data_IF_734485512575
#
_entry.id   IF_734485512575
#
_cell.length_a   1.000
_cell.length_b   1.000
_cell.length_c   1.000
_cell.angle_alpha   90.00
_cell.angle_beta   90.00
_cell.angle_gamma   90.00
#
_symmetry.space_group_name_H-M   'P 1'
#
loop_
_entity.id
_entity.type
_entity.pdbx_description
1 polymer ?
#
# COMPACT_ATOMS: atom_id res chain seq x y z
N UNK A 1 -40.84 15.36 -64.84
CA UNK A 1 -40.80 13.84 -63.58
C UNK A 1 -39.38 14.47 -63.43
N UNK A 2 -38.87 13.73 -61.99
CA UNK A 2 -37.81 13.69 -61.55
C UNK A 2 -37.85 14.99 -60.45
N UNK A 3 -37.52 14.67 -59.67
CA UNK A 3 -36.71 14.77 -58.37
C UNK A 3 -35.54 15.29 -58.58
N UNK A 4 -35.26 16.05 -56.65
CA UNK A 4 -34.17 15.48 -55.85
C UNK A 4 -34.43 16.09 -54.69
N UNK A 5 -34.82 14.91 -53.67
CA UNK A 5 -34.12 14.94 -52.05
C UNK A 5 -33.23 15.41 -51.79
N UNK A 6 -33.06 16.37 -50.63
CA UNK A 6 -31.64 17.25 -50.06
C UNK A 6 -31.39 16.09 -48.91
N UNK A 7 -30.74 15.32 -48.73
CA UNK A 7 -30.29 14.46 -47.88
C UNK A 7 -29.04 15.49 -47.54
N UNK A 8 -29.61 15.44 -45.82
CA UNK A 8 -28.45 16.14 -44.96
C UNK A 8 -27.58 15.33 -44.37
N UNK A 9 -26.95 15.51 -45.01
CA UNK A 9 -25.12 14.30 -44.50
C UNK A 9 -24.74 15.68 -43.19
N UNK A 10 -24.55 14.54 -41.95
CA UNK A 10 -25.02 15.43 -40.27
C UNK A 10 -23.21 15.33 -40.32
N UNK A 11 -22.31 15.97 -40.14
CA UNK A 11 -20.87 15.97 -39.77
C UNK A 11 -20.68 16.22 -38.45
N UNK A 12 -21.12 14.80 -37.96
CA UNK A 12 -20.58 14.33 -36.32
C UNK A 12 -19.02 14.14 -36.69
N UNK A 13 -18.48 15.32 -36.58
CA UNK A 13 -16.81 15.00 -36.02
C UNK A 13 -16.69 14.19 -34.30
N UNK A 14 -16.88 13.33 -34.57
CA UNK A 14 -16.40 12.52 -33.09
C UNK A 14 -15.34 13.02 -33.02
N UNK A 15 -15.06 13.88 -32.07
CA UNK A 15 -13.91 14.12 -31.46
C UNK A 15 -13.80 13.31 -30.47
N UNK A 16 -13.01 12.42 -30.63
CA UNK A 16 -12.52 11.18 -29.59
C UNK A 16 -11.01 11.33 -29.06
N UNK A 17 -10.81 12.75 -28.58
CA UNK A 17 -9.60 13.20 -27.99
C UNK A 17 -9.61 13.98 -26.66
N UNK A 18 -10.69 13.58 -25.71
CA UNK A 18 -11.33 14.09 -24.49
C UNK A 18 -11.13 12.99 -23.37
N UNK A 19 -11.72 11.89 -23.82
CA UNK A 19 -12.19 10.72 -22.76
C UNK A 19 -10.70 10.32 -22.37
N UNK A 20 -9.22 10.18 -22.91
CA UNK A 20 -8.38 10.20 -22.43
C UNK A 20 -6.89 11.71 -22.04
N UNK A 21 -7.44 12.51 -21.84
CA UNK A 21 -7.03 13.50 -20.47
C UNK A 21 -7.59 13.51 -19.34
N UNK A 22 -9.40 12.74 -18.88
CA UNK A 22 -9.59 12.54 -17.31
C UNK A 22 -9.03 11.71 -16.51
N UNK A 23 -8.10 10.62 -16.95
CA UNK A 23 -6.76 10.04 -16.58
C UNK A 23 -6.16 11.53 -16.30
N UNK A 24 -6.71 12.12 -15.39
CA UNK A 24 -5.19 12.68 -14.36
C UNK A 24 -4.02 12.44 -14.43
N UNK A 25 -3.21 12.65 -14.85
CA UNK A 25 -1.77 12.30 -14.42
C UNK A 25 -1.51 12.74 -12.61
N UNK A 26 -1.62 11.51 -12.32
CA UNK A 26 -1.55 11.60 -10.39
C UNK A 26 0.05 12.04 -10.78
N UNK A 27 0.42 13.02 -10.11
CA UNK A 27 1.53 13.90 -9.99
C UNK A 27 1.90 12.76 -8.95
N UNK A 28 2.85 11.80 -9.39
CA UNK A 28 3.60 11.09 -8.51
C UNK A 28 4.93 11.85 -8.21
N UNK A 29 5.07 12.04 -6.39
CA UNK A 29 6.01 12.77 -5.85
C UNK A 29 7.32 11.36 -5.91
N UNK A 30 8.43 11.76 -6.12
CA UNK A 30 9.89 11.34 -5.95
C UNK A 30 10.15 11.65 -4.03
N UNK A 31 9.95 10.44 -3.37
CA UNK A 31 10.71 10.68 -1.94
C UNK A 31 11.58 9.76 -1.86
N UNK A 32 12.66 9.87 -1.83
CA UNK A 32 14.19 9.26 -1.79
C UNK A 32 14.05 8.08 -3.27
N UNK A 33 14.31 8.54 -4.18
CA UNK A 33 13.89 7.95 -5.17
C UNK A 33 12.50 6.60 -5.46
N UNK A 34 11.69 6.85 -4.49
CA UNK A 34 10.29 6.31 -4.48
C UNK A 34 9.26 6.84 -5.28
N UNK A 35 8.67 6.69 -6.13
CA UNK A 35 7.38 7.39 -6.75
C UNK A 35 6.37 7.14 -5.79
N UNK A 36 5.61 7.89 -5.55
CA UNK A 36 4.47 7.71 -4.19
C UNK A 36 3.66 8.90 -4.43
N UNK A 37 1.91 8.27 -4.19
CA UNK A 37 0.96 9.31 -4.43
C UNK A 37 1.29 10.83 -3.79
N UNK A 38 0.65 11.77 -3.80
CA UNK A 38 0.87 12.76 -3.16
C UNK A 38 0.31 13.04 -1.60
N UNK A 39 -0.50 11.92 -1.50
CA UNK A 39 -1.60 11.47 -0.02
C UNK A 39 -0.33 10.62 0.77
N UNK A 40 0.76 10.18 0.02
CA UNK A 40 1.41 9.34 0.85
C UNK A 40 2.61 9.93 1.35
N UNK A 41 3.36 10.74 0.50
CA UNK A 41 4.29 11.40 0.67
C UNK A 41 4.93 11.78 2.02
N UNK A 42 4.14 12.28 2.89
CA UNK A 42 4.28 12.83 4.30
C UNK A 42 4.58 11.18 5.06
N UNK A 43 3.62 10.32 4.92
CA UNK A 43 3.93 8.50 5.49
C UNK A 43 5.16 8.52 5.39
N UNK A 44 5.64 8.20 4.11
CA UNK A 44 7.09 7.59 3.85
C UNK A 44 8.37 8.54 4.18
N UNK A 45 8.18 9.56 4.14
CA UNK A 45 8.97 10.63 4.77
C UNK A 45 9.59 10.81 5.97
N UNK A 46 8.20 10.30 6.63
CA UNK A 46 8.45 10.20 8.16
C UNK A 46 8.74 8.87 8.80
N UNK A 47 8.74 7.66 7.76
CA UNK A 47 9.36 6.06 7.62
C UNK A 47 11.10 6.33 7.67
N UNK A 48 11.38 7.16 6.58
CA UNK A 48 12.73 7.24 6.33
C UNK A 48 13.46 7.76 7.37
N UNK A 49 12.58 9.29 7.70
CA UNK A 49 13.54 9.82 8.64
C UNK A 49 13.51 9.54 10.31
N UNK A 50 13.14 8.03 10.29
CA UNK A 50 12.73 7.89 11.85
C UNK A 50 13.74 6.22 11.52
N UNK A 51 13.89 5.89 10.24
CA UNK A 51 14.61 4.91 9.48
C UNK A 51 15.54 4.84 8.68
N UNK A 52 16.45 6.01 8.83
CA UNK A 52 16.92 6.37 7.46
C UNK A 52 17.65 4.85 6.60
N UNK A 53 17.98 3.98 7.29
CA UNK A 53 18.87 2.83 6.69
C UNK A 53 17.81 2.30 6.08
N UNK A 54 16.82 2.19 5.87
CA UNK A 54 15.43 1.05 5.82
C UNK A 54 15.55 0.78 4.06
N UNK A 55 16.28 1.38 3.27
CA UNK A 55 16.94 1.03 1.92
C UNK A 55 17.77 1.08 1.52
N UNK A 56 18.79 0.51 2.34
CA UNK A 56 20.05 0.83 2.34
C UNK A 56 20.74 -0.47 1.51
N UNK A 57 20.22 -1.80 1.75
CA UNK A 57 20.48 -2.99 0.94
C UNK A 57 19.41 -3.37 -0.15
N UNK A 58 18.45 -2.27 -0.36
CA UNK A 58 17.17 -2.01 -1.17
C UNK A 58 17.74 -2.34 -2.49
N UNK A 59 17.56 -3.95 -3.39
CA UNK A 59 17.75 -4.24 -4.41
C UNK A 59 17.56 -3.71 -5.64
N UNK A 60 15.78 -3.29 -5.28
CA UNK A 60 15.30 -3.55 -6.79
C UNK A 60 15.61 -1.72 -7.58
N UNK A 61 15.33 -1.98 -8.70
CA UNK A 61 15.86 -0.48 -9.65
C UNK A 61 14.89 -0.06 -10.44
N UNK A 62 14.07 -1.13 -10.79
CA UNK A 62 12.94 -0.87 -11.83
C UNK A 62 11.88 -0.22 -11.45
N UNK A 63 11.39 1.42 -11.50
CA UNK A 63 10.57 2.13 -10.97
C UNK A 63 9.33 1.26 -10.09
N UNK A 64 8.47 0.93 -11.42
CA UNK A 64 6.99 -0.25 -11.15
C UNK A 64 7.98 -0.82 -9.49
N UNK A 65 8.44 -1.34 -9.89
CA UNK A 65 8.83 -2.41 -8.17
C UNK A 65 9.06 -1.86 -6.65
N UNK A 66 9.86 -0.90 -7.44
CA UNK A 66 9.92 0.38 -5.96
C UNK A 66 8.84 1.12 -5.82
N UNK A 67 8.15 1.56 -6.54
CA UNK A 67 6.48 1.45 -6.32
C UNK A 67 5.55 0.66 -5.36
N UNK A 68 6.00 -0.51 -6.07
CA UNK A 68 5.03 -1.79 -5.05
C UNK A 68 5.55 -1.64 -3.66
N UNK A 69 6.75 -1.94 -3.50
CA UNK A 69 7.70 -2.27 -2.42
C UNK A 69 6.72 -1.46 -1.55
N UNK A 70 7.28 0.62 -1.96
CA UNK A 70 6.67 1.30 -0.50
C UNK A 70 5.25 1.12 0.01
N UNK A 71 4.32 0.38 -1.45
CA UNK A 71 2.73 0.87 -0.96
C UNK A 71 2.87 -0.92 0.03
N UNK A 72 3.35 -1.48 -0.20
CA UNK A 72 3.13 -2.77 0.65
C UNK A 72 3.92 -2.63 1.55
N UNK A 73 4.70 -1.78 2.37
CA UNK A 73 6.05 -0.93 3.51
C UNK A 73 4.54 -0.28 3.77
N UNK A 74 3.83 0.86 3.19
CA UNK A 74 2.97 1.58 3.73
C UNK A 74 1.42 0.57 4.56
N UNK A 75 1.37 -0.14 3.43
CA UNK A 75 0.26 -0.86 3.97
C UNK A 75 0.27 -1.68 5.43
N UNK A 76 1.82 -2.94 5.88
CA UNK A 76 2.20 -3.54 6.48
C UNK A 76 2.09 -2.01 7.88
N UNK A 77 2.50 -1.06 7.86
CA UNK A 77 3.01 -0.07 8.84
C UNK A 77 1.71 0.29 9.14
N UNK A 78 0.54 0.44 8.38
CA UNK A 78 -0.70 1.00 8.61
C UNK A 78 -1.14 -0.16 9.74
N UNK A 79 -1.09 -1.63 9.15
CA UNK A 79 -1.86 -2.81 9.74
C UNK A 79 -0.93 -2.68 11.18
N UNK A 80 0.01 -2.57 11.81
CA UNK A 80 0.99 -2.07 12.78
C UNK A 80 0.40 -1.33 13.64
N UNK A 81 -0.40 -0.19 12.98
CA UNK A 81 -0.59 0.77 13.74
C UNK A 81 -2.53 0.58 14.39
N UNK A 82 -2.96 -0.44 13.84
CA UNK A 82 -4.18 -0.64 14.61
C UNK A 82 -4.20 -1.51 15.75
N UNK A 83 -4.94 -1.38 16.89
CA UNK A 83 -5.36 -2.02 18.32
C UNK A 83 -4.96 -3.31 17.67
N UNK A 84 -4.29 -4.10 18.84
CA UNK A 84 -4.40 -5.81 18.78
C UNK A 84 -5.67 -6.39 19.01
N UNK A 85 -6.63 -5.63 19.43
CA UNK A 85 -7.88 -6.43 19.65
C UNK A 85 -8.48 -6.41 18.37
N UNK A 86 -8.25 -5.71 17.22
CA UNK A 86 -8.59 -5.49 15.99
C UNK A 86 -7.92 -6.59 14.93
N UNK A 87 -6.95 -6.83 15.27
CA UNK A 87 -5.85 -7.77 14.55
C UNK A 87 -6.39 -8.96 14.53
N UNK A 88 -6.93 -9.86 13.39
CA UNK A 88 -7.11 -11.72 13.51
C UNK A 88 -5.97 -11.91 13.49
N UNK A 89 -5.98 -12.89 13.32
CA UNK A 89 -4.73 -13.95 12.96
C UNK A 89 -4.36 -14.29 11.75
N UNK A 90 -5.07 -13.91 10.90
CA UNK A 90 -5.05 -13.68 9.31
C UNK A 90 -3.88 -12.99 9.35
N UNK A 91 -4.73 -11.49 9.77
CA UNK A 91 -4.10 -10.32 9.78
C UNK A 91 -2.26 -10.32 10.07
N UNK A 92 -2.03 -11.02 10.81
CA UNK A 92 -0.89 -11.12 11.63
C UNK A 92 0.43 -12.12 10.83
N UNK A 93 -0.64 -12.99 10.23
CA UNK A 93 -0.03 -14.24 9.06
C UNK A 93 0.81 -12.59 7.90
N UNK A 94 -0.59 -12.30 7.26
CA UNK A 94 -0.10 -11.70 6.54
C UNK A 94 0.49 -10.72 6.27
N UNK A 95 0.47 -9.48 7.45
CA UNK A 95 2.09 -8.73 8.34
C UNK A 95 3.00 -9.55 8.36
N UNK A 96 3.56 -11.32 8.46
CA UNK A 96 4.54 -11.90 8.40
C UNK A 96 4.76 -12.03 7.50
N UNK A 97 4.15 -12.19 5.95
CA UNK A 97 4.64 -12.71 4.85
C UNK A 97 5.01 -11.20 4.28
N UNK A 98 4.35 -10.15 4.29
CA UNK A 98 4.46 -8.72 3.68
C UNK A 98 6.08 -8.66 4.29
N UNK A 99 6.44 -8.91 5.57
CA UNK A 99 7.63 -8.29 6.02
C UNK A 99 8.58 -9.43 5.50
N UNK A 100 8.28 -10.38 5.45
CA UNK A 100 9.53 -11.46 4.73
C UNK A 100 9.49 -11.11 3.65
N UNK A 101 8.37 -10.59 2.13
CA UNK A 101 8.37 -10.02 0.96
C UNK A 101 9.67 -8.67 1.01
N UNK A 102 9.17 -8.37 1.98
CA UNK A 102 9.98 -7.25 1.73
C UNK A 102 11.56 -6.65 2.13
N UNK A 103 11.94 -7.55 3.68
CA UNK A 103 13.09 -8.02 3.74
C UNK A 103 13.78 -9.05 2.97
N UNK A 104 13.46 -10.06 2.00
CA UNK A 104 13.90 -10.33 0.68
C UNK A 104 14.19 -9.59 -0.14
N UNK A 105 14.10 -8.34 -0.65
CA UNK A 105 14.02 -7.55 -1.25
C UNK A 105 15.25 -6.40 -0.85
N UNK A 106 15.53 -6.54 0.32
CA UNK A 106 16.62 -5.88 0.89
C UNK A 106 16.45 -4.56 1.63
N UNK A 107 14.61 -4.46 2.23
CA UNK A 107 14.42 -3.43 3.08
C UNK A 107 15.05 -3.68 4.56
N UNK A 108 15.44 -3.01 5.58
CA UNK A 108 16.00 -3.22 6.82
C UNK A 108 14.76 -2.35 7.05
N UNK A 109 13.81 -3.94 7.83
CA UNK A 109 12.83 -3.25 8.61
C UNK A 109 12.58 -4.41 10.15
N UNK A 110 13.75 -4.26 10.91
CA UNK A 110 14.05 -4.96 12.23
C UNK A 110 12.96 -4.85 13.31
N UNK A 111 12.70 -3.01 12.81
CA UNK A 111 11.81 -2.54 13.50
C UNK A 111 10.51 -2.62 13.80
N UNK A 112 9.91 -3.12 12.55
CA UNK A 112 8.26 -3.96 12.14
C UNK A 112 8.35 -5.25 12.99
N UNK A 113 9.80 -6.10 12.37
CA UNK A 113 9.69 -7.59 12.69
C UNK A 113 9.43 -7.85 14.63
N UNK A 114 10.30 -6.64 15.13
CA UNK A 114 10.08 -6.69 16.85
C UNK A 114 8.99 -5.83 17.03
N UNK A 115 7.86 -4.32 16.44
CA UNK A 115 6.61 -4.36 16.68
C UNK A 115 5.99 -5.61 16.57
N UNK A 116 5.85 -6.40 15.58
CA UNK A 116 5.01 -7.55 15.50
C UNK A 116 4.96 -9.03 15.99
N UNK A 117 6.08 -9.38 16.90
CA UNK A 117 6.56 -10.39 17.82
C UNK A 117 5.76 -9.67 18.98
N UNK A 118 5.92 -8.95 19.36
CA UNK A 118 5.24 -7.77 20.82
C UNK A 118 3.78 -8.20 20.31
N UNK A 119 2.92 -7.56 19.35
CA UNK A 119 1.10 -7.81 18.93
C UNK A 119 1.09 -9.14 18.91
N UNK A 120 2.02 -10.71 18.33
CA UNK A 120 1.61 -11.45 18.67
C UNK A 120 1.71 -12.34 20.55
N UNK A 121 2.54 -12.08 21.00
CA UNK A 121 2.28 -12.08 22.22
C UNK A 121 1.19 -11.52 23.03
N UNK A 122 1.28 -10.47 22.48
CA UNK A 122 -0.01 -9.09 23.22
C UNK A 122 -1.54 -10.15 23.08
N UNK A 123 -1.93 -10.74 21.99
CA UNK A 123 -2.81 -11.60 21.69
C UNK A 123 -3.05 -12.51 22.06
N UNK A 124 -1.75 -13.41 22.48
CA UNK A 124 -2.02 -14.83 23.06
C UNK A 124 -1.72 -14.75 24.57
N UNK A 125 -1.56 -13.90 25.34
CA UNK A 125 -1.90 -13.51 26.50
C UNK A 125 -3.26 -13.44 26.73
N UNK A 126 -3.30 -11.98 26.02
CA UNK A 126 -4.85 -11.49 25.68
C UNK A 126 -5.65 -13.27 25.71
N UNK A 127 -5.99 -13.90 25.13
CA UNK A 127 -6.36 -14.88 24.43
C UNK A 127 -6.55 -16.08 26.00
N UNK A 128 -5.02 -16.14 26.81
CA UNK A 128 -4.82 -17.08 27.39
C UNK A 128 -5.91 -16.75 28.87
N UNK A 129 -5.99 -15.16 29.23
CA UNK A 129 -6.82 -14.54 30.37
C UNK A 129 -8.14 -15.23 29.68
N UNK A 130 -8.76 -14.73 28.96
CA UNK A 130 -10.16 -15.06 28.54
C UNK A 130 -10.80 -16.68 28.96
N UNK A 131 -9.58 -17.34 28.37
CA UNK A 131 -10.05 -18.99 28.53
C UNK A 131 -9.94 -19.35 30.19
N UNK A 132 -9.07 -18.52 31.24
CA UNK A 132 -9.09 -18.80 32.66
C UNK A 132 -10.43 -18.19 33.06
N UNK A 133 -10.85 -16.82 32.77
CA UNK A 133 -11.96 -16.48 33.15
C UNK A 133 -13.39 -17.29 32.81
N UNK A 134 -13.51 -18.02 31.57
CA UNK A 134 -14.90 -19.23 31.01
C UNK A 134 -14.53 -19.99 31.61
N UNK A 135 -12.97 -20.79 31.90
CA UNK A 135 -13.21 -21.94 33.01
C UNK A 135 -13.38 -21.79 34.22
N UNK A 136 -14.19 -20.81 34.65
CA UNK A 136 -14.26 -20.70 36.11
C UNK A 136 -15.95 -20.52 36.44
N UNK A 137 -16.53 -20.24 35.08
CA UNK A 137 -18.34 -20.01 35.06
C UNK A 137 -18.75 -20.82 34.79
#
# INVERSE_FOLDING_TARGET
MSRKTMVLEVIGKLDVSEETKLLSKVEEDDVNGFQVLPSQVESVRRIFQRHPDIASKFRPKNQHLRTIYINVLLNLNQTMCQPTQELSKDDLNDAYASLAYLTDAGLNLDWLEEKLEEKKEKQEAGKKRMKEVIDYT
#
